data_IF_009706805682
#
_entry.id   IF_009706805682
#
_cell.length_a   1.000
_cell.length_b   1.000
_cell.length_c   1.000
_cell.angle_alpha   90.00
_cell.angle_beta   90.00
_cell.angle_gamma   90.00
#
_symmetry.space_group_name_H-M   'P 1'
#
loop_
_entity.id
_entity.type
_entity.pdbx_description
1 polymer ?
#
# COMPACT_ATOMS: atom_id res chain seq x y z
N UNK A 1 -12.88 22.96 -71.13
CA UNK A 1 -13.27 24.06 -70.72
C UNK A 1 -13.18 24.27 -69.26
N UNK A 2 -11.82 24.28 -68.80
CA UNK A 2 -10.90 25.68 -68.73
C UNK A 2 -11.04 26.21 -67.52
N UNK A 3 -10.23 25.90 -66.58
CA UNK A 3 -10.06 25.92 -65.28
C UNK A 3 -9.48 27.35 -64.98
N UNK A 4 -9.83 28.84 -65.01
CA UNK A 4 -9.13 29.68 -64.98
C UNK A 4 -9.16 30.33 -63.76
N UNK A 5 -7.65 29.46 -63.08
CA UNK A 5 -6.85 30.08 -62.06
C UNK A 5 -7.06 31.43 -62.19
N UNK A 6 -7.73 32.20 -61.76
CA UNK A 6 -7.29 33.94 -61.56
C UNK A 6 -6.59 34.43 -60.45
N UNK A 7 -5.23 34.49 -60.83
CA UNK A 7 -4.40 35.12 -59.75
C UNK A 7 -4.59 36.51 -59.34
N UNK A 8 -5.31 36.51 -58.17
CA UNK A 8 -5.42 37.60 -57.46
C UNK A 8 -4.22 38.64 -57.46
N UNK A 9 -3.63 39.65 -58.08
CA UNK A 9 -2.45 40.44 -57.97
C UNK A 9 -2.78 41.24 -56.98
N UNK A 10 -2.16 40.85 -56.04
CA UNK A 10 -2.67 42.40 -54.96
C UNK A 10 -1.81 43.70 -55.33
N UNK A 11 -2.10 44.77 -55.68
CA UNK A 11 -1.70 46.08 -56.02
C UNK A 11 -1.13 46.52 -54.50
N UNK A 12 0.06 46.27 -54.18
CA UNK A 12 0.75 47.05 -53.29
C UNK A 12 0.77 48.16 -53.26
N UNK A 13 0.91 49.13 -52.25
CA UNK A 13 1.07 50.75 -52.49
C UNK A 13 2.21 50.77 -52.41
N UNK A 14 2.67 51.78 -52.70
CA UNK A 14 3.82 52.51 -52.49
C UNK A 14 4.71 52.67 -51.21
N UNK A 15 3.72 52.90 -50.41
CA UNK A 15 4.00 52.91 -48.90
C UNK A 15 4.24 51.88 -48.37
N UNK A 16 3.72 50.85 -48.68
CA UNK A 16 3.76 49.64 -48.04
C UNK A 16 4.90 48.59 -48.37
N UNK A 17 5.37 49.24 -49.81
CA UNK A 17 6.92 48.65 -49.75
C UNK A 17 7.87 49.39 -49.37
N UNK A 18 7.72 50.66 -49.14
CA UNK A 18 8.79 51.54 -48.35
C UNK A 18 9.03 51.09 -47.19
N UNK A 19 8.00 50.44 -46.30
CA UNK A 19 8.25 50.10 -45.15
C UNK A 19 8.94 48.46 -44.80
N UNK A 20 9.25 47.67 -46.22
CA UNK A 20 9.88 46.85 -46.28
C UNK A 20 11.48 46.90 -45.63
N UNK A 21 12.00 46.04 -44.77
CA UNK A 21 13.13 45.88 -43.77
C UNK A 21 13.78 44.76 -45.30
N UNK A 22 15.41 45.27 -44.92
CA UNK A 22 16.45 43.91 -45.78
C UNK A 22 16.37 42.72 -44.61
N UNK A 23 16.25 41.56 -44.57
CA UNK A 23 16.34 40.43 -44.18
C UNK A 23 17.55 40.41 -43.30
N UNK A 24 16.67 39.65 -42.31
CA UNK A 24 17.95 39.77 -41.24
C UNK A 24 19.05 38.65 -41.20
N UNK A 25 19.86 39.34 -40.35
CA UNK A 25 21.23 38.64 -40.17
C UNK A 25 20.96 37.00 -39.97
N UNK A 26 20.01 36.62 -39.44
CA UNK A 26 19.91 35.36 -38.48
C UNK A 26 19.18 34.44 -40.13
N UNK A 27 18.26 35.53 -40.62
CA UNK A 27 17.48 34.55 -41.50
C UNK A 27 18.75 34.71 -42.54
N UNK A 28 19.34 35.38 -43.04
CA UNK A 28 20.11 35.27 -44.26
C UNK A 28 20.90 34.12 -43.72
N UNK A 29 21.79 33.68 -42.88
CA UNK A 29 22.50 32.60 -42.22
C UNK A 29 22.01 31.21 -42.70
N UNK A 30 20.51 31.31 -41.97
CA UNK A 30 19.77 30.10 -42.16
C UNK A 30 19.34 29.97 -43.69
N UNK A 31 19.43 30.88 -44.67
CA UNK A 31 18.72 30.68 -46.24
C UNK A 31 20.41 30.17 -46.91
N UNK A 32 21.78 30.81 -46.68
CA UNK A 32 22.72 30.78 -46.98
C UNK A 32 22.95 29.08 -46.60
N UNK A 33 22.60 28.00 -44.71
CA UNK A 33 22.84 26.77 -45.17
C UNK A 33 21.97 26.21 -45.67
N UNK A 34 20.30 26.75 -45.78
CA UNK A 34 19.84 25.86 -46.76
C UNK A 34 20.78 25.49 -48.53
N UNK A 35 21.06 26.74 -49.15
CA UNK A 35 21.79 26.41 -50.32
C UNK A 35 22.93 25.92 -50.06
N UNK A 36 23.54 25.75 -48.83
CA UNK A 36 24.86 25.09 -49.16
C UNK A 36 24.43 23.64 -49.01
N UNK A 37 22.91 22.86 -48.09
CA UNK A 37 22.65 21.65 -47.88
C UNK A 37 21.96 20.83 -49.64
N UNK A 38 21.65 22.13 -49.97
CA UNK A 38 21.28 21.89 -51.52
C UNK A 38 22.42 21.49 -52.45
N UNK A 39 23.26 22.29 -52.25
CA UNK A 39 24.71 22.16 -52.79
C UNK A 39 25.12 20.92 -52.84
N UNK A 40 25.52 20.62 -51.64
CA UNK A 40 25.87 19.44 -50.96
C UNK A 40 24.86 17.79 -52.04
N UNK A 41 23.85 18.21 -51.75
CA UNK A 41 22.99 17.22 -52.20
C UNK A 41 22.80 17.20 -53.58
N UNK A 42 22.97 18.12 -54.25
CA UNK A 42 23.26 17.86 -55.95
C UNK A 42 24.51 17.40 -55.95
N UNK A 43 26.02 17.98 -55.45
CA UNK A 43 27.32 17.26 -55.40
C UNK A 43 26.85 16.00 -55.32
N UNK A 44 26.30 15.17 -54.34
CA UNK A 44 26.21 13.66 -53.69
C UNK A 44 25.83 12.92 -54.84
N UNK A 45 24.61 13.58 -55.27
CA UNK A 45 24.24 12.90 -56.67
C UNK A 45 24.69 12.82 -57.74
N UNK A 46 25.79 13.63 -58.58
CA UNK A 46 26.36 13.32 -59.54
C UNK A 46 27.68 12.92 -59.51
N UNK A 47 27.79 12.06 -60.71
CA UNK A 47 28.87 10.70 -61.05
C UNK A 47 29.87 11.25 -61.30
N UNK A 48 30.16 12.03 -62.73
CA UNK A 48 30.86 12.94 -63.15
C UNK A 48 31.13 14.14 -63.37
N UNK A 49 32.05 14.77 -63.49
CA UNK A 49 32.43 16.29 -63.86
C UNK A 49 32.31 17.10 -62.68
N UNK A 50 32.72 16.29 -61.55
CA UNK A 50 32.07 17.11 -59.88
C UNK A 50 32.72 18.51 -59.62
N UNK A 51 33.54 18.47 -59.92
CA UNK A 51 34.77 19.96 -60.26
C UNK A 51 33.75 21.29 -60.70
N UNK A 52 33.53 20.60 -62.30
CA UNK A 52 33.30 21.78 -62.90
C UNK A 52 31.91 22.38 -62.30
N UNK A 53 30.64 20.85 -61.83
CA UNK A 53 29.55 21.45 -61.40
C UNK A 53 29.50 22.07 -60.06
N UNK A 54 30.80 22.07 -59.48
CA UNK A 54 31.03 22.82 -58.25
C UNK A 54 31.24 23.79 -58.53
N UNK A 55 32.07 24.13 -59.48
CA UNK A 55 32.54 25.96 -59.59
C UNK A 55 31.14 26.81 -60.25
N UNK A 56 30.10 25.86 -60.95
CA UNK A 56 29.04 26.49 -61.61
C UNK A 56 28.15 26.81 -60.12
N UNK A 57 27.81 25.83 -58.94
CA UNK A 57 26.97 26.17 -57.77
C UNK A 57 27.58 26.66 -57.19
N UNK A 58 28.91 26.99 -57.07
CA UNK A 58 30.06 28.51 -56.38
C UNK A 58 29.35 29.94 -56.97
N UNK A 59 29.43 29.93 -58.28
CA UNK A 59 28.81 31.17 -58.92
C UNK A 59 27.22 31.37 -58.57
N UNK A 60 26.70 30.25 -59.10
CA UNK A 60 24.80 30.45 -58.15
C UNK A 60 24.90 30.48 -56.86
N UNK A 61 25.51 29.89 -55.77
CA UNK A 61 25.44 30.29 -54.32
C UNK A 61 25.89 31.99 -54.15
N UNK A 62 27.11 32.32 -54.55
CA UNK A 62 27.23 34.04 -54.64
C UNK A 62 26.35 34.73 -55.13
N UNK A 63 25.57 34.62 -56.31
CA UNK A 63 24.63 35.15 -56.95
C UNK A 63 23.17 34.91 -56.22
N UNK A 64 22.85 34.28 -55.84
CA UNK A 64 21.71 34.09 -54.62
C UNK A 64 22.01 34.66 -53.62
N UNK A 65 23.13 34.57 -52.59
CA UNK A 65 23.71 35.77 -51.68
C UNK A 65 23.27 36.74 -51.88
N UNK A 66 24.03 37.69 -53.18
CA UNK A 66 23.66 38.65 -53.14
C UNK A 66 22.46 39.24 -53.48
N UNK A 67 21.47 38.38 -54.35
CA UNK A 67 20.02 38.96 -54.06
C UNK A 67 19.59 38.78 -52.33
N UNK A 68 19.55 37.93 -51.78
CA UNK A 68 19.32 37.63 -50.38
C UNK A 68 19.78 39.18 -49.39
N UNK A 69 20.90 39.61 -50.04
CA UNK A 69 21.19 40.99 -49.24
C UNK A 69 20.25 42.32 -50.19
N UNK A 70 20.24 42.23 -50.97
CA UNK A 70 19.31 42.85 -51.79
C UNK A 70 17.71 43.12 -51.65
N UNK A 71 17.37 41.73 -51.24
CA UNK A 71 15.93 41.59 -50.83
C UNK A 71 15.03 42.11 -49.68
N UNK A 72 14.26 43.08 -49.91
CA UNK A 72 13.60 43.60 -48.90
C UNK A 72 12.73 42.73 -48.68
N UNK A 73 11.76 42.51 -47.35
CA UNK A 73 10.67 41.48 -47.03
C UNK A 73 10.08 42.27 -46.46
N UNK A 74 8.83 42.67 -45.81
CA UNK A 74 7.65 42.93 -45.19
C UNK A 74 8.09 42.47 -43.54
N UNK A 75 8.47 43.52 -43.28
CA UNK A 75 8.10 43.16 -41.65
C UNK A 75 7.46 42.29 -40.85
N UNK A 76 8.13 41.08 -40.03
CA UNK A 76 6.95 40.09 -39.64
C UNK A 76 6.55 40.43 -38.82
N UNK A 77 5.40 40.50 -38.31
CA UNK A 77 4.70 40.97 -37.27
C UNK A 77 5.46 39.93 -35.82
N UNK A 78 6.56 39.72 -35.67
CA UNK A 78 7.34 39.41 -34.95
C UNK A 78 7.06 40.07 -33.25
N UNK A 79 6.12 40.42 -32.52
CA UNK A 79 5.67 40.64 -31.80
C UNK A 79 5.21 39.38 -30.74
N UNK A 80 4.90 38.40 -30.97
CA UNK A 80 4.29 37.10 -30.32
C UNK A 80 5.39 36.34 -30.30
N UNK A 81 7.16 36.92 -30.75
CA UNK A 81 8.59 36.17 -30.07
C UNK A 81 8.88 36.88 -28.76
N UNK A 82 8.12 37.98 -28.60
CA UNK A 82 8.63 38.15 -26.81
C UNK A 82 8.25 37.77 -25.78
N UNK A 83 7.07 37.03 -26.26
CA UNK A 83 6.66 36.12 -25.22
C UNK A 83 7.12 35.07 -24.55
N UNK A 84 7.94 34.60 -25.75
CA UNK A 84 9.22 32.90 -25.84
C UNK A 84 9.64 33.18 -24.65
N UNK A 85 10.85 34.14 -24.44
CA UNK A 85 11.63 34.31 -23.61
C UNK A 85 11.00 34.27 -21.92
N UNK A 86 9.88 35.30 -21.68
CA UNK A 86 8.75 34.70 -20.88
C UNK A 86 8.63 33.28 -20.55
N UNK A 87 7.89 32.92 -21.55
CA UNK A 87 7.79 31.33 -21.56
C UNK A 87 8.75 30.14 -21.52
N UNK A 88 9.87 30.51 -21.83
CA UNK A 88 11.24 29.67 -21.18
C UNK A 88 11.33 29.89 -19.59
N UNK A 89 11.08 31.34 -19.36
CA UNK A 89 11.57 31.03 -18.12
C UNK A 89 10.47 30.32 -16.90
N UNK A 90 9.48 30.71 -17.47
CA UNK A 90 8.34 29.52 -16.51
C UNK A 90 9.08 28.54 -16.91
N UNK A 91 9.00 27.98 -18.12
CA UNK A 91 8.98 26.49 -17.94
C UNK A 91 10.29 25.79 -17.48
N UNK A 92 11.23 26.62 -17.55
CA UNK A 92 12.53 25.97 -16.58
C UNK A 92 12.07 26.37 -14.97
N UNK A 93 11.79 27.37 -14.76
CA UNK A 93 11.07 27.29 -13.54
C UNK A 93 10.10 26.12 -12.86
N UNK A 94 8.91 25.54 -13.67
CA UNK A 94 8.32 24.36 -13.65
C UNK A 94 9.41 23.84 -13.67
N UNK A 95 10.33 23.30 -14.23
CA UNK A 95 11.28 22.31 -14.44
C UNK A 95 12.10 22.28 -13.14
N UNK A 96 12.26 23.06 -12.39
CA UNK A 96 13.45 23.08 -11.51
C UNK A 96 12.53 22.91 -10.65
N UNK A 97 11.27 23.21 -9.96
CA UNK A 97 10.32 22.75 -8.69
C UNK A 97 9.63 21.40 -9.02
N UNK A 98 9.80 20.58 -10.47
CA UNK A 98 9.31 18.91 -10.97
C UNK A 98 10.73 18.31 -10.38
N UNK A 99 11.76 18.66 -10.36
CA UNK A 99 13.29 17.94 -10.50
C UNK A 99 13.36 18.03 -8.71
N UNK A 100 12.86 19.15 -8.48
CA UNK A 100 12.94 19.14 -6.37
C UNK A 100 11.90 17.92 -5.82
N UNK A 101 10.97 17.89 -6.27
CA UNK A 101 9.33 17.49 -5.79
C UNK A 101 9.92 15.54 -6.34
N UNK A 102 10.54 15.61 -7.51
CA UNK A 102 10.69 14.15 -7.62
C UNK A 102 12.11 13.79 -6.71
N UNK A 103 12.90 14.47 -6.53
CA UNK A 103 13.95 14.26 -5.07
C UNK A 103 13.00 13.90 -3.78
N UNK A 104 11.88 14.73 -3.37
CA UNK A 104 11.33 14.49 -2.20
C UNK A 104 10.32 13.17 -2.62
N UNK A 105 9.60 13.31 -3.83
CA UNK A 105 8.96 11.73 -3.77
C UNK A 105 10.24 10.25 -3.77
N UNK A 106 11.47 10.67 -4.29
CA UNK A 106 12.36 9.50 -4.28
C UNK A 106 13.07 9.10 -2.45
N UNK A 107 13.06 10.31 -1.95
CA UNK A 107 12.82 10.28 -0.31
C UNK A 107 12.14 9.45 -0.07
N UNK A 108 10.94 9.95 0.10
CA UNK A 108 10.18 9.09 0.73
C UNK A 108 9.35 8.00 0.54
N UNK A 109 9.61 7.47 -0.88
CA UNK A 109 9.78 5.86 -1.31
C UNK A 109 10.67 5.46 -0.57
N UNK A 110 12.43 5.80 -0.24
CA UNK A 110 13.06 5.09 0.18
C UNK A 110 12.91 5.02 1.68
N UNK A 111 12.37 5.69 2.53
CA UNK A 111 11.91 5.89 4.15
C UNK A 111 10.62 4.50 3.91
N UNK A 112 10.18 4.63 2.84
CA UNK A 112 8.55 3.86 2.89
C UNK A 112 8.95 2.30 3.16
N UNK A 113 9.94 1.99 1.82
CA UNK A 113 11.17 0.90 1.45
C UNK A 113 11.71 0.27 3.18
N UNK A 114 12.22 1.28 3.78
CA UNK A 114 13.07 0.68 5.27
C UNK A 114 11.77 0.70 6.38
N UNK A 115 11.12 1.53 6.27
CA UNK A 115 9.62 1.03 6.73
C UNK A 115 9.24 -0.30 6.81
N UNK A 116 9.24 -0.53 5.74
CA UNK A 116 8.51 -2.08 4.96
C UNK A 116 9.41 -2.99 5.70
N UNK A 117 10.72 -2.63 5.65
CA UNK A 117 11.90 -3.83 5.87
C UNK A 117 11.59 -3.79 7.24
N UNK A 118 11.58 -2.97 7.99
CA UNK A 118 11.83 -3.14 9.70
C UNK A 118 10.26 -3.86 9.98
N UNK A 119 8.88 -3.64 9.34
CA UNK A 119 7.91 -4.15 9.45
C UNK A 119 7.90 -5.68 9.35
N UNK A 120 8.65 -6.14 8.29
CA UNK A 120 9.06 -7.89 7.52
C UNK A 120 9.65 -7.97 8.65
N UNK A 121 10.66 -7.74 8.86
CA UNK A 121 11.63 -8.10 10.61
C UNK A 121 10.91 -8.57 11.75
N UNK A 122 10.17 -7.34 11.87
CA UNK A 122 9.31 -8.02 12.88
C UNK A 122 8.26 -8.84 13.11
N UNK A 123 8.05 -8.81 11.59
CA UNK A 123 6.84 -9.86 11.73
C UNK A 123 7.30 -11.32 11.52
N UNK A 124 8.58 -11.53 10.63
CA UNK A 124 9.55 -12.90 11.33
C UNK A 124 9.93 -13.35 12.81
N UNK A 125 10.39 -11.99 13.56
CA UNK A 125 10.40 -12.24 14.99
C UNK A 125 8.86 -12.49 15.61
N UNK A 126 8.18 -12.43 14.91
CA UNK A 126 6.94 -12.51 15.67
C UNK A 126 6.55 -13.82 15.46
N UNK A 127 6.73 -14.22 14.08
CA UNK A 127 6.14 -16.03 13.74
C UNK A 127 7.10 -16.66 14.48
N UNK A 128 8.59 -16.35 14.50
CA UNK A 128 9.72 -17.12 15.73
C UNK A 128 8.64 -17.30 16.65
N UNK A 129 8.56 -16.24 17.70
CA UNK A 129 8.25 -16.50 18.77
C UNK A 129 6.78 -17.22 18.76
N UNK A 130 5.82 -16.96 17.99
CA UNK A 130 4.36 -18.03 18.16
C UNK A 130 4.63 -19.75 18.33
N UNK A 131 5.83 -19.72 16.87
CA UNK A 131 6.53 -21.34 16.86
C UNK A 131 7.00 -21.53 18.08
N UNK A 132 8.13 -21.21 18.59
CA UNK A 132 8.39 -21.12 19.80
C UNK A 132 7.53 -21.68 21.42
N UNK A 133 6.02 -20.42 21.02
CA UNK A 133 5.35 -20.77 22.26
C UNK A 133 4.04 -21.95 21.38
N UNK A 134 4.34 -21.98 20.44
CA UNK A 134 3.42 -23.33 19.96
C UNK A 134 4.21 -24.60 20.46
N UNK A 135 5.54 -24.60 20.61
CA UNK A 135 6.18 -25.90 20.47
C UNK A 135 6.18 -25.80 22.23
N UNK A 136 6.05 -25.16 23.26
CA UNK A 136 5.98 -25.15 24.13
C UNK A 136 4.85 -25.82 25.02
N UNK A 137 3.95 -25.15 24.28
CA UNK A 137 2.06 -25.62 24.77
C UNK A 137 2.46 -27.22 24.27
N UNK A 138 2.55 -27.62 23.29
CA UNK A 138 2.53 -28.92 22.78
C UNK A 138 3.36 -29.98 23.91
N UNK A 139 4.89 -29.79 24.23
CA UNK A 139 5.21 -29.92 25.18
C UNK A 139 4.62 -30.09 26.69
N UNK A 140 4.07 -29.13 26.94
CA UNK A 140 3.04 -28.95 28.20
C UNK A 140 1.57 -30.15 28.17
N UNK A 141 1.32 -29.91 26.66
CA UNK A 141 0.36 -30.98 26.69
C UNK A 141 0.59 -32.09 26.82
N UNK A 142 1.54 -32.76 26.45
CA UNK A 142 2.14 -34.08 26.55
C UNK A 142 2.43 -34.58 27.72
N UNK A 143 3.04 -33.56 28.93
CA UNK A 143 3.77 -33.88 30.12
C UNK A 143 2.28 -33.74 31.01
N UNK A 144 1.16 -32.91 30.89
CA UNK A 144 -0.05 -33.49 31.27
C UNK A 144 -0.87 -34.52 31.27
N UNK A 145 -0.83 -34.77 29.90
CA UNK A 145 -1.03 -36.18 28.85
C UNK A 145 -0.38 -37.15 29.87
N UNK A 146 0.55 -37.33 30.12
CA UNK A 146 1.31 -38.48 31.14
C UNK A 146 0.72 -38.29 32.16
N UNK A 147 0.69 -37.26 32.86
CA UNK A 147 0.34 -37.16 34.28
C UNK A 147 -0.96 -37.51 34.63
N UNK A 148 -2.15 -37.28 33.43
CA UNK A 148 -3.32 -38.17 33.57
C UNK A 148 -3.52 -39.59 32.81
N UNK A 149 -2.58 -39.74 32.12
CA UNK A 149 -2.73 -41.25 31.98
C UNK A 149 -2.33 -42.47 33.27
N UNK A 150 -1.05 -41.35 34.07
CA UNK A 150 -0.30 -42.24 35.06
C UNK A 150 -1.53 -41.88 36.32
N UNK A 151 -2.49 -41.12 36.36
CA UNK A 151 -3.50 -41.19 37.13
C UNK A 151 -4.59 -42.16 36.25
N UNK A 152 -4.56 -42.23 35.13
CA UNK A 152 -5.86 -43.01 34.95
C UNK A 152 -5.63 -44.74 34.48
N UNK A 153 -4.32 -45.08 34.97
CA UNK A 153 -4.24 -46.27 35.15
C UNK A 153 -4.23 -46.63 36.56
N UNK A 154 -3.94 -45.75 37.70
CA UNK A 154 -4.94 -45.84 38.88
C UNK A 154 -6.02 -45.47 38.84
N UNK A 155 -6.62 -46.05 38.50
CA UNK A 155 -8.76 -46.53 38.68
C UNK A 155 -8.69 -46.17 40.34
N UNK A 156 -9.35 -44.82 40.13
CA UNK A 156 -9.36 -44.12 41.67
C UNK A 156 -9.52 -45.55 42.73
N UNK A 157 -7.99 -45.67 43.12
CA UNK A 157 -7.86 -46.20 44.35
C UNK A 157 -8.86 -45.57 45.80
N UNK A 158 -10.26 -45.08 45.33
CA UNK A 158 -11.02 -44.84 46.89
C UNK A 158 -10.66 -46.60 47.08
N UNK A 159 -10.10 -46.64 48.49
CA UNK A 159 -10.55 -47.78 48.95
C UNK A 159 -12.25 -48.55 49.14
N UNK A 160 -11.83 -49.36 48.33
CA UNK A 160 -13.46 -49.84 48.33
C UNK A 160 -13.51 -50.01 49.32
N UNK A 161 -14.92 -49.16 49.76
CA UNK A 161 -15.73 -49.04 51.60
C UNK A 161 -15.85 -50.82 51.43
N UNK A 162 -15.46 -51.09 52.62
CA UNK A 162 -16.23 -52.61 53.29
C UNK A 162 -17.27 -52.54 52.64
N UNK A 163 -17.33 -53.98 52.15
CA UNK A 163 -18.77 -54.10 51.67
C UNK A 163 -19.95 -54.01 52.89
N UNK A 164 -19.53 -54.69 54.34
CA UNK A 164 -20.15 -54.05 55.25
C UNK A 164 -20.57 -53.07 55.87
N UNK A 165 -20.22 -51.74 54.78
CA UNK A 165 -21.03 -50.80 55.34
C UNK A 165 -22.00 -50.34 54.45
N UNK A 166 -22.55 -51.16 53.26
CA UNK A 166 -23.45 -51.20 52.22
C UNK A 166 -24.67 -52.59 52.56
N UNK A 167 -23.98 -53.22 53.43
CA UNK A 167 -25.23 -54.33 53.48
C UNK A 167 -25.18 -53.95 55.42
N UNK A 168 -24.77 -52.95 55.88
CA UNK A 168 -25.32 -52.86 57.26
C UNK A 168 -26.65 -52.41 57.02
N UNK A 169 -27.74 -53.12 57.99
CA UNK A 169 -29.11 -52.40 57.77
C UNK A 169 -28.98 -51.33 58.46
N UNK A 170 -29.97 -50.54 57.42
CA UNK A 170 -30.14 -49.73 57.77
C UNK A 170 -30.72 -49.19 59.45
N UNK A 171 -30.49 -47.99 59.55
CA UNK A 171 -31.00 -47.76 61.23
C UNK A 171 -32.03 -48.12 61.88
N UNK A 172 -33.25 -47.59 60.94
CA UNK A 172 -34.74 -47.90 60.73
C UNK A 172 -34.98 -49.44 60.59
N UNK A 173 -34.29 -50.66 59.80
CA UNK A 173 -34.69 -51.48 60.00
C UNK A 173 -34.36 -52.15 61.36
N UNK A 174 -33.19 -51.68 61.90
CA UNK A 174 -32.79 -52.13 63.22
C UNK A 174 -33.73 -51.99 64.50
N UNK A 175 -33.93 -50.47 64.16
CA UNK A 175 -34.96 -49.96 65.41
C UNK A 175 -36.24 -51.01 65.47
N UNK A 176 -36.76 -51.61 63.90
CA UNK A 176 -37.60 -52.59 63.90
C UNK A 176 -37.68 -54.00 64.59
N UNK A 177 -36.34 -54.20 64.71
CA UNK A 177 -35.82 -55.73 65.58
C UNK A 177 -35.79 -55.58 66.98
N UNK A 178 -36.07 -54.39 67.50
CA UNK A 178 -35.63 -54.18 69.28
C UNK A 178 -36.93 -54.54 69.65
N UNK A 179 -36.91 -55.20 70.94
CA UNK A 179 -38.54 -55.45 71.39
C UNK A 179 -38.72 -54.28 72.56
N UNK A 180 -40.27 -53.73 72.58
CA UNK A 180 -40.76 -52.77 73.34
C UNK A 180 -40.58 -51.45 72.28
N UNK A 181 -41.37 -51.93 70.77
CA UNK A 181 -41.12 -50.77 69.80
C UNK A 181 -42.18 -49.90 69.61
N UNK A 182 -43.31 -49.95 70.03
CA UNK A 182 -44.30 -48.87 70.26
C UNK A 182 -43.96 -47.64 71.39
N UNK A 183 -43.45 -48.11 72.61
CA UNK A 183 -43.10 -47.00 73.63
C UNK A 183 -41.73 -46.29 72.63
N UNK A 184 -40.88 -46.71 71.98
CA UNK A 184 -39.91 -45.99 71.38
C UNK A 184 -40.10 -44.90 70.31
N UNK A 185 -41.27 -45.43 69.71
CA UNK A 185 -41.73 -44.86 68.61
C UNK A 185 -42.26 -43.78 69.21
N UNK A 186 -42.67 -43.68 70.32
CA UNK A 186 -43.47 -42.44 70.75
C UNK A 186 -42.63 -41.52 71.45
N UNK A 187 -41.55 -42.13 72.12
CA UNK A 187 -40.63 -41.55 72.61
C UNK A 187 -39.99 -40.85 71.62
N UNK A 188 -39.48 -41.23 70.34
CA UNK A 188 -38.81 -40.97 69.68
C UNK A 188 -39.60 -39.52 68.54
N UNK A 189 -40.78 -40.26 68.39
CA UNK A 189 -41.73 -38.97 67.88
C UNK A 189 -42.01 -37.68 68.85
N UNK A 190 -42.01 -37.99 70.50
CA UNK A 190 -42.01 -36.80 71.43
C UNK A 190 -40.69 -35.63 71.37
N UNK A 191 -39.22 -36.71 70.80
CA UNK A 191 -38.26 -35.86 70.84
C UNK A 191 -38.29 -35.15 69.31
N UNK A 192 -38.54 -35.79 68.14
CA UNK A 192 -39.03 -34.59 67.30
C UNK A 192 -39.55 -34.00 67.04
N UNK A 193 -40.83 -33.61 67.95
CA UNK A 193 -41.49 -32.80 68.22
C UNK A 193 -41.04 -31.52 69.15
N UNK A 194 -39.94 -32.18 69.70
CA UNK A 194 -39.36 -31.30 70.93
C UNK A 194 -38.91 -29.76 70.24
N UNK A 195 -38.88 -28.38 71.26
CA UNK A 195 -38.58 -27.49 71.01
C UNK A 195 -36.90 -27.20 70.25
N UNK A 196 -36.07 -28.21 71.82
CA UNK A 196 -35.20 -27.97 71.20
C UNK A 196 -34.63 -28.94 70.02
N UNK A 197 -34.86 -29.99 69.47
CA UNK A 197 -34.35 -30.55 68.10
C UNK A 197 -35.03 -29.60 67.02
N UNK A 198 -36.01 -28.60 67.09
CA UNK A 198 -36.60 -28.12 66.30
C UNK A 198 -35.11 -26.70 65.86
N UNK A 199 -34.84 -26.14 66.98
CA UNK A 199 -34.06 -24.87 67.22
C UNK A 199 -32.37 -25.68 66.63
N UNK A 200 -32.43 -27.03 66.84
CA UNK A 200 -30.86 -27.12 66.50
C UNK A 200 -31.43 -27.31 65.30
N UNK A 201 -32.36 -28.36 64.29
CA UNK A 201 -32.29 -27.77 63.03
C UNK A 201 -32.42 -27.17 62.11
N UNK A 202 -32.93 -25.84 62.74
CA UNK A 202 -33.10 -24.31 62.17
C UNK A 202 -31.82 -23.80 62.45
N UNK A 203 -31.01 -24.03 63.41
CA UNK A 203 -29.50 -23.42 63.26
C UNK A 203 -28.69 -24.24 62.11
N UNK A 204 -28.79 -25.61 62.14
CA UNK A 204 -28.10 -26.34 60.67
C UNK A 204 -28.66 -25.72 59.47
N UNK A 205 -30.01 -25.23 59.44
CA UNK A 205 -30.44 -25.03 58.23
C UNK A 205 -29.99 -23.45 57.48
N UNK A 206 -29.72 -22.85 59.00
CA UNK A 206 -29.46 -21.42 58.57
C UNK A 206 -27.59 -20.99 58.52
N UNK A 207 -26.79 -22.22 58.94
CA UNK A 207 -24.91 -22.41 58.72
C UNK A 207 -24.85 -23.06 57.44
N UNK A 208 -26.14 -23.63 56.73
CA UNK A 208 -25.89 -24.42 55.21
C UNK A 208 -25.91 -23.20 54.44
N UNK A 209 -26.98 -22.69 54.68
CA UNK A 209 -27.34 -21.04 54.04
C UNK A 209 -26.40 -19.98 53.80
N UNK A 210 -25.34 -19.98 55.36
CA UNK A 210 -24.76 -18.81 54.89
C UNK A 210 -23.26 -19.80 54.40
N UNK A 211 -23.09 -21.14 53.90
CA UNK A 211 -21.92 -21.78 53.44
C UNK A 211 -22.09 -21.73 51.85
N UNK A 212 -23.35 -21.62 51.68
CA UNK A 212 -23.29 -21.62 49.92
C UNK A 212 -23.28 -20.19 49.91
N UNK A 213 -23.20 -19.19 50.61
CA UNK A 213 -23.15 -17.98 50.12
C UNK A 213 -21.85 -17.48 50.01
N UNK A 214 -20.64 -18.11 50.80
CA UNK A 214 -18.73 -18.00 50.05
C UNK A 214 -18.48 -18.46 49.16
#
# INVERSE_FOLDING_TARGET
TGDNGSSKKVKLSSATIGSWQPLSESSRLFLENVVDSKKKSVLSQQRERKDDVQKHLNVLKERVLRSFKTLKVPPGKLGNLKNILSLQMAEKQMLEANEESLVQLQDEITEAERLAEHIEEQKKQLQYKIQALKNQLEEDEKKKRKVFQENGSKKNHLPELPKRSLQAPTLQEEILKVKNQKKKIKDMNAIQQSADLKNLLTLIEKTYEKVDLL
#
